data_IF_860965289416
#
_entry.id   IF_860965289416
#
_cell.length_a   1.000
_cell.length_b   1.000
_cell.length_c   1.000
_cell.angle_alpha   90.00
_cell.angle_beta   90.00
_cell.angle_gamma   90.00
#
_symmetry.space_group_name_H-M   'P 1'
#
loop_
_entity.id
_entity.type
_entity.pdbx_description
1 polymer ?
#
# COMPACT_ATOMS: atom_id res chain seq x y z
N UNK A 1 13.75 -7.59 -0.69
CA UNK A 1 13.66 -7.29 -1.77
C UNK A 1 12.45 -8.17 -2.73
N UNK A 2 12.28 -7.32 -3.57
CA UNK A 2 10.74 -8.28 -4.88
C UNK A 2 11.40 -9.46 -5.06
N UNK A 3 10.44 -10.56 -4.97
CA UNK A 3 10.73 -11.74 -6.18
C UNK A 3 10.82 -11.09 -7.45
N UNK A 4 12.01 -10.76 -8.21
CA UNK A 4 12.24 -10.81 -9.44
C UNK A 4 11.18 -12.00 -10.74
N UNK A 5 11.06 -11.99 -11.11
CA UNK A 5 10.48 -12.83 -12.10
C UNK A 5 10.83 -12.92 -13.34
N UNK A 6 11.65 -13.92 -13.66
CA UNK A 6 12.51 -14.51 -15.06
C UNK A 6 11.25 -14.54 -16.24
N UNK A 7 10.34 -13.88 -16.08
CA UNK A 7 9.12 -13.98 -17.44
C UNK A 7 8.88 -12.65 -17.46
N UNK A 8 8.72 -12.28 -18.96
CA UNK A 8 8.06 -10.47 -18.75
C UNK A 8 7.04 -10.88 -19.10
N UNK A 9 6.24 -9.33 -19.11
CA UNK A 9 4.92 -9.67 -19.26
C UNK A 9 4.03 -8.45 -18.17
N UNK A 10 2.94 -8.06 -18.49
CA UNK A 10 2.09 -7.68 -17.49
C UNK A 10 1.88 -7.97 -16.06
N UNK A 11 1.71 -9.68 -16.10
CA UNK A 11 1.34 -10.28 -15.21
C UNK A 11 2.42 -10.46 -13.95
N UNK A 12 3.38 -10.82 -14.74
CA UNK A 12 4.44 -10.71 -13.72
C UNK A 12 5.36 -9.25 -13.11
N UNK A 13 4.65 -8.15 -14.26
CA UNK A 13 5.39 -7.35 -12.98
C UNK A 13 4.08 -6.67 -11.76
N UNK A 14 2.87 -6.84 -12.50
CA UNK A 14 1.85 -6.96 -11.39
C UNK A 14 2.09 -7.94 -10.31
N UNK A 15 2.66 -8.90 -10.53
CA UNK A 15 3.06 -9.83 -9.47
C UNK A 15 4.42 -9.69 -8.19
N UNK A 16 5.22 -8.55 -8.99
CA UNK A 16 6.38 -8.05 -8.77
C UNK A 16 5.75 -7.02 -7.12
N UNK A 17 4.67 -6.03 -7.43
CA UNK A 17 3.48 -5.53 -6.07
C UNK A 17 3.19 -6.31 -5.37
N UNK A 18 2.17 -7.37 -6.40
CA UNK A 18 0.60 -7.61 -5.25
C UNK A 18 1.44 -8.44 -4.34
N UNK A 19 2.31 -9.67 -4.85
CA UNK A 19 3.28 -10.71 -4.44
C UNK A 19 3.59 -10.57 -3.20
N UNK A 20 4.23 -8.85 -2.93
CA UNK A 20 5.31 -8.80 -1.91
C UNK A 20 4.14 -9.00 -0.59
N UNK A 21 4.86 -9.47 0.43
CA UNK A 21 4.11 -9.84 1.61
C UNK A 21 2.88 -8.48 2.40
N UNK A 22 2.28 -8.55 2.59
CA UNK A 22 1.11 -7.57 3.29
C UNK A 22 0.47 -6.62 2.32
N UNK A 23 0.97 -6.65 0.88
CA UNK A 23 0.00 -5.69 -0.39
C UNK A 23 -1.25 -5.96 -0.51
N UNK A 24 -1.44 -7.14 -0.49
CA UNK A 24 -3.19 -7.30 -0.73
C UNK A 24 -3.89 -7.16 0.58
N UNK A 25 -3.10 -8.02 1.47
CA UNK A 25 -3.86 -7.09 2.96
C UNK A 25 -4.22 -5.69 3.26
N UNK A 26 -3.11 -4.64 2.95
CA UNK A 26 -3.48 -3.38 2.91
C UNK A 26 -4.58 -2.80 1.64
N UNK A 27 -4.26 -3.26 0.44
CA UNK A 27 -5.82 -3.02 -0.91
C UNK A 27 -6.72 -3.59 0.31
N UNK A 28 -6.79 -4.49 0.93
CA UNK A 28 -8.27 -4.99 1.01
C UNK A 28 -8.67 -4.44 2.24
N UNK A 29 -7.84 -3.67 2.98
CA UNK A 29 -8.18 -2.84 4.03
C UNK A 29 -8.80 -0.97 3.41
N UNK A 30 -7.89 -0.77 2.39
CA UNK A 30 -8.48 -0.36 1.91
C UNK A 30 -9.72 0.07 1.66
N UNK A 31 -10.03 -1.11 0.68
CA UNK A 31 -11.13 -1.49 0.30
C UNK A 31 -12.34 -1.39 1.48
N UNK A 32 -12.04 -1.36 2.48
CA UNK A 32 -13.29 -1.76 3.45
C UNK A 32 -12.91 -0.54 4.39
N UNK A 33 -12.46 0.96 3.89
CA UNK A 33 -12.74 2.08 4.46
C UNK A 33 -11.56 2.91 5.37
N UNK A 34 -10.57 1.80 5.52
CA UNK A 34 -9.37 2.35 6.86
C UNK A 34 -8.43 3.14 5.35
N UNK A 35 -8.14 4.25 5.93
CA UNK A 35 -7.73 5.07 4.40
C UNK A 35 -6.37 6.08 5.70
N UNK A 36 -6.42 5.77 6.92
CA UNK A 36 -4.97 6.46 8.04
C UNK A 36 -4.43 5.31 7.98
N UNK A 37 -3.03 5.67 8.41
CA UNK A 37 -1.98 4.93 8.46
C UNK A 37 -1.77 3.96 9.55
N UNK A 38 -2.67 4.69 10.33
CA UNK A 38 -2.73 3.83 12.11
C UNK A 38 -3.67 3.36 12.06
N UNK A 39 -4.90 3.09 11.35
CA UNK A 39 -5.92 2.10 11.33
C UNK A 39 -5.40 1.06 10.59
N UNK A 40 -4.74 1.53 9.31
CA UNK A 40 -3.93 0.37 8.20
C UNK A 40 -3.30 -0.93 9.04
N UNK A 41 -2.23 0.21 10.42
CA UNK A 41 -1.34 -0.61 10.65
C UNK A 41 -2.32 -2.08 12.53
N UNK A 42 -3.16 -1.10 12.38
CA UNK A 42 -3.76 -2.15 13.88
C UNK A 42 -4.66 -3.03 12.82
N UNK A 43 -5.34 -2.97 11.53
CA UNK A 43 -6.08 -4.29 10.85
C UNK A 43 -4.98 -5.08 10.32
N UNK A 44 -3.85 -4.66 9.71
CA UNK A 44 -2.76 -5.74 9.19
C UNK A 44 -1.63 -5.85 10.13
N UNK A 45 -2.66 -7.44 10.96
CA UNK A 45 -2.01 -8.23 12.30
C UNK A 45 -0.22 -8.26 12.22
N UNK A 46 0.68 -7.82 12.35
CA UNK A 46 1.71 -8.03 12.85
C UNK A 46 2.98 -7.42 11.34
N UNK A 47 2.15 -6.61 10.69
CA UNK A 47 2.75 -5.43 10.08
C UNK A 47 3.67 -4.76 10.91
N UNK A 48 5.25 -4.56 10.39
CA UNK A 48 5.82 -3.54 10.98
C UNK A 48 5.48 -1.79 9.96
N UNK A 49 5.85 -1.13 10.95
CA UNK A 49 5.22 0.36 10.30
C UNK A 49 6.16 0.76 9.10
N UNK A 50 7.72 0.16 9.26
CA UNK A 50 8.02 0.47 8.36
C UNK A 50 8.31 -0.33 7.04
N UNK A 51 7.24 -1.41 7.19
CA UNK A 51 6.85 -2.11 5.93
C UNK A 51 5.86 -1.39 5.73
N UNK A 52 5.06 -0.96 6.48
CA UNK A 52 3.60 -0.68 5.72
C UNK A 52 3.68 0.86 4.99
N UNK A 53 4.83 1.99 5.18
CA UNK A 53 5.12 2.71 4.93
C UNK A 53 5.74 2.27 3.40
N UNK A 54 6.79 1.75 3.76
CA UNK A 54 7.35 1.55 1.96
C UNK A 54 6.80 0.78 1.13
N UNK A 55 5.19 -0.13 1.65
CA UNK A 55 4.75 -0.96 0.65
C UNK A 55 3.27 0.19 0.22
N UNK A 56 2.50 1.12 1.03
CA UNK A 56 2.41 2.42 0.87
C UNK A 56 2.88 3.05 -0.63
N UNK A 57 4.29 3.31 -0.15
CA UNK A 57 5.22 4.12 -1.05
C UNK A 57 5.35 3.41 -2.15
N UNK A 58 5.53 2.19 -2.08
CA UNK A 58 5.32 1.44 -3.81
C UNK A 58 4.34 1.34 -4.65
N UNK A 59 3.09 1.77 -3.92
CA UNK A 59 1.70 1.27 -4.26
C UNK A 59 1.25 2.79 -5.00
N UNK A 60 1.87 4.04 -4.20
CA UNK A 60 1.66 5.13 -4.99
C UNK A 60 2.44 5.79 -5.97
N UNK A 61 3.92 4.67 -5.75
CA UNK A 61 4.79 4.98 -7.32
C UNK A 61 4.09 4.32 -8.24
N UNK A 62 3.51 3.19 -8.07
CA UNK A 62 2.63 2.79 -9.00
C UNK A 62 1.57 3.37 -9.48
N UNK A 63 1.17 4.19 -9.23
CA UNK A 63 -0.37 5.15 -8.98
C UNK A 63 -1.78 3.51 -8.63
N UNK A 64 -1.55 2.70 -7.80
CA UNK A 64 -2.87 2.52 -7.49
C UNK A 64 -3.71 3.04 -5.97
N UNK A 65 -2.54 3.81 -5.17
CA UNK A 65 -2.95 4.57 -3.97
C UNK A 65 -2.21 5.48 -4.07
N UNK A 66 -3.68 7.07 -4.01
CA UNK A 66 -3.10 8.04 -3.98
C UNK A 66 -3.08 8.55 -2.51
N UNK A 67 -1.90 9.69 -2.12
CA UNK A 67 -1.85 10.20 -0.52
C UNK A 67 -2.67 11.42 -0.74
N UNK A 68 -3.42 11.61 0.28
CA UNK A 68 -4.58 12.75 0.50
C UNK A 68 -4.19 13.30 1.96
N UNK A 69 -3.51 14.75 1.95
CA UNK A 69 -3.67 15.83 3.17
C UNK A 69 -4.72 16.07 3.36
N UNK A 70 -5.68 15.98 4.56
CA UNK A 70 -6.38 16.34 5.15
C UNK A 70 -6.72 17.60 6.00
N UNK A 71 -5.28 17.80 6.53
CA UNK A 71 -5.00 18.66 8.04
C UNK A 71 -3.50 18.67 7.30
N UNK A 72 -3.20 20.62 7.51
CA UNK A 72 -1.62 21.06 7.20
C UNK A 72 -1.03 21.10 8.31
N UNK A 73 -1.96 21.21 9.85
CA UNK A 73 -1.39 21.50 10.79
C UNK A 73 -2.02 21.09 12.26
N UNK A 74 -1.85 19.90 12.48
CA UNK A 74 -0.26 18.94 11.82
C UNK A 74 -0.54 18.11 10.57
N UNK A 75 0.32 18.10 9.85
CA UNK A 75 -0.09 16.84 8.72
C UNK A 75 -0.35 15.99 8.99
N UNK A 76 -1.25 15.58 8.21
CA UNK A 76 -2.23 14.64 8.43
C UNK A 76 -2.80 13.53 6.92
N UNK A 77 -2.25 12.68 6.55
CA UNK A 77 -2.52 11.99 5.06
C UNK A 77 -3.66 10.61 5.65
N UNK A 78 -4.51 10.87 4.24
CA UNK A 78 -5.57 9.05 4.25
C UNK A 78 -4.87 8.82 2.95
N UNK A 79 -4.63 7.62 2.50
CA UNK A 79 -4.48 6.76 1.54
C UNK A 79 -5.50 6.04 0.77
N UNK A 80 -5.62 6.62 -0.22
CA UNK A 80 -7.30 5.98 -1.16
C UNK A 80 -6.64 5.45 -2.27
N UNK A 81 -7.50 4.35 -2.19
CA UNK A 81 -7.34 3.48 -3.78
C UNK A 81 -7.51 4.71 -5.37
N UNK A 82 -7.13 4.12 -6.85
CA UNK A 82 -7.26 5.36 -7.04
C UNK A 82 -7.96 4.64 -8.23
N UNK A 83 -9.08 5.32 -9.29
CA UNK A 83 -9.75 4.80 -9.90
C UNK A 83 -9.89 4.43 -11.25
#
# INVERSE_FOLDING_TARGET
>A
MPKQYTQTGPIARTLELVGQRWTILILQELLRGHHRFAELQEQVEGIAPNVLSDRLKALEEYEVVERKFYSDHPPRAEYHLTA
#
